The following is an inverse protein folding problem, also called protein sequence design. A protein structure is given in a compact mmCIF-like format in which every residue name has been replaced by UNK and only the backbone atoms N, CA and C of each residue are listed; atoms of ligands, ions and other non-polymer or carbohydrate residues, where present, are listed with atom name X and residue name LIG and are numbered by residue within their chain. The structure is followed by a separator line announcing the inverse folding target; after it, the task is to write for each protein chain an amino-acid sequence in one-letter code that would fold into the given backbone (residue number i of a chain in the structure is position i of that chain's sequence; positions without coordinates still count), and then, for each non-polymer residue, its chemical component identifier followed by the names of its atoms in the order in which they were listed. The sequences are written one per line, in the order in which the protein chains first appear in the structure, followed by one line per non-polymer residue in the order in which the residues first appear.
data_IF_800001773163
#
_entry.id   IF_800001773163
#
_cell.length_a   1.000
_cell.length_b   1.000
_cell.length_c   1.000
_cell.angle_alpha   90.00
_cell.angle_beta   90.00
_cell.angle_gamma   90.00
#
_symmetry.space_group_name_H-M   'P 1'
#
loop_
_entity.id
_entity.type
_entity.pdbx_description
1 polymer ?
#
# COMPACT_ATOMS: atom_id res chain seq x y z
N UNK A 1 -39.90 -8.08 8.69
CA UNK A 1 -38.59 -8.93 7.63
C UNK A 1 -38.57 -10.40 8.70
N UNK A 2 -39.29 -11.45 7.80
CA UNK A 2 -39.40 -12.74 7.89
C UNK A 2 -38.29 -13.41 8.53
N UNK A 3 -38.00 -14.29 9.32
CA UNK A 3 -36.96 -15.04 9.95
C UNK A 3 -36.57 -15.97 8.64
N UNK A 4 -37.36 -16.24 7.40
CA UNK A 4 -36.78 -17.14 6.11
C UNK A 4 -35.51 -16.38 5.21
N UNK A 5 -35.45 -14.88 5.65
CA UNK A 5 -34.29 -14.32 4.65
C UNK A 5 -33.04 -14.17 5.31
N UNK A 6 -33.05 -14.68 6.84
CA UNK A 6 -31.48 -14.81 7.13
C UNK A 6 -30.57 -15.82 7.20
N UNK A 7 -31.58 -16.82 6.20
CA UNK A 7 -30.58 -18.05 5.87
C UNK A 7 -29.80 -18.25 4.33
N UNK A 8 -30.21 -17.11 3.81
CA UNK A 8 -29.22 -16.89 2.24
C UNK A 8 -28.41 -15.79 2.48
N UNK A 9 -28.07 -15.02 3.42
CA UNK A 9 -27.05 -14.60 3.38
C UNK A 9 -25.71 -15.41 3.63
N UNK A 10 -25.73 -16.34 4.42
CA UNK A 10 -24.78 -16.96 5.44
C UNK A 10 -24.14 -18.05 4.25
N UNK A 11 -24.59 -18.45 3.42
CA UNK A 11 -24.30 -19.26 2.43
C UNK A 11 -23.17 -19.02 1.59
N UNK A 12 -22.82 -17.90 1.40
CA UNK A 12 -21.41 -17.12 0.34
C UNK A 12 -20.66 -16.46 0.97
N UNK A 13 -20.69 -15.50 2.10
CA UNK A 13 -19.36 -15.31 3.05
C UNK A 13 -19.41 -15.79 4.72
N UNK A 14 -18.20 -16.66 4.74
CA UNK A 14 -17.95 -17.11 5.90
C UNK A 14 -16.24 -17.67 5.78
N UNK A 15 -15.33 -16.58 5.58
CA UNK A 15 -13.81 -17.02 5.92
C UNK A 15 -13.34 -15.94 7.26
N UNK A 16 -13.80 -16.35 8.45
CA UNK A 16 -12.99 -16.55 9.42
C UNK A 16 -12.17 -14.83 9.95
N UNK A 17 -13.06 -14.40 10.87
CA UNK A 17 -12.49 -13.60 12.05
C UNK A 17 -11.14 -14.03 12.65
N UNK A 18 -9.71 -13.48 13.11
CA UNK A 18 -9.25 -13.13 13.70
C UNK A 18 -9.33 -13.87 15.13
N UNK A 19 -8.03 -14.53 15.90
CA UNK A 19 -8.01 -14.30 16.95
C UNK A 19 -6.05 -14.48 17.19
N UNK A 20 -6.03 -13.57 17.75
CA UNK A 20 -4.73 -13.43 18.92
C UNK A 20 -4.75 -13.96 20.34
N UNK A 21 -3.94 -14.61 21.15
CA UNK A 21 -2.80 -14.00 21.97
C UNK A 21 -2.14 -14.61 22.32
N UNK A 22 -0.99 -13.81 22.52
CA UNK A 22 0.70 -14.02 23.02
C UNK A 22 0.87 -14.89 23.74
N UNK A 23 2.59 -15.47 23.09
CA UNK A 23 3.59 -15.32 24.00
C UNK A 23 4.79 -14.68 23.89
N UNK A 24 4.91 -14.35 25.31
CA UNK A 24 6.15 -13.10 25.61
C UNK A 24 7.65 -13.58 25.19
N UNK A 25 8.43 -12.71 24.61
CA UNK A 25 10.09 -12.81 25.55
C UNK A 25 11.24 -13.00 24.25
N UNK A 26 12.14 -12.08 24.28
CA UNK A 26 13.52 -11.97 24.30
C UNK A 26 13.79 -11.71 23.01
N UNK A 27 14.30 -10.18 22.89
CA UNK A 27 15.60 -9.61 22.02
C UNK A 27 16.65 -10.77 22.41
N UNK A 28 17.95 -11.08 20.85
CA UNK A 28 18.84 -10.05 20.79
C UNK A 28 18.81 -9.43 19.60
N UNK A 29 19.41 -8.23 19.76
CA UNK A 29 20.02 -7.15 18.41
C UNK A 29 20.87 -8.21 17.18
N UNK A 30 20.76 -7.88 16.47
CA UNK A 30 21.74 -8.54 15.23
C UNK A 30 21.51 -7.63 13.59
N UNK A 31 21.96 -6.19 13.95
CA UNK A 31 22.37 -5.40 13.15
C UNK A 31 22.38 -5.85 11.86
N UNK A 32 21.40 -5.50 10.83
CA UNK A 32 22.08 -5.85 9.12
C UNK A 32 22.83 -5.14 9.06
N UNK A 33 24.08 -5.28 8.06
CA UNK A 33 25.07 -3.99 7.94
C UNK A 33 24.53 -3.97 6.91
N UNK A 34 24.78 -2.30 7.00
CA UNK A 34 24.67 -1.11 6.23
C UNK A 34 25.17 -1.14 4.71
N UNK A 35 24.18 -1.29 3.69
CA UNK A 35 25.49 -1.50 2.06
C UNK A 35 24.94 -0.11 1.72
N UNK A 36 26.35 0.91 2.80
CA UNK A 36 27.10 2.12 2.12
C UNK A 36 27.63 1.92 0.64
N UNK A 37 26.71 2.02 -0.55
CA UNK A 37 27.38 2.86 -1.45
C UNK A 37 26.21 3.82 -2.27
N UNK A 38 26.14 5.02 -2.34
CA UNK A 38 25.71 6.19 -2.74
C UNK A 38 26.66 6.29 -3.59
N UNK A 39 26.29 5.12 -4.86
CA UNK A 39 27.09 5.67 -6.53
C UNK A 39 25.56 6.07 -7.20
N UNK A 40 26.07 7.22 -7.66
CA UNK A 40 24.84 7.66 -9.12
C UNK A 40 25.25 7.04 -9.81
N UNK A 41 25.33 5.94 -10.07
CA UNK A 41 25.41 4.67 -11.33
C UNK A 41 24.21 5.63 -12.56
N UNK A 42 24.26 6.47 -13.29
CA UNK A 42 23.30 7.12 -14.47
C UNK A 42 23.04 5.86 -14.98
N UNK A 43 21.98 4.75 -14.61
CA UNK A 43 21.34 3.72 -15.06
C UNK A 43 20.14 4.24 -16.16
N UNK A 44 20.67 4.80 -17.34
CA UNK A 44 19.23 5.90 -18.10
C UNK A 44 18.55 4.52 -17.73
N UNK A 45 17.34 4.94 -16.94
CA UNK A 45 16.29 3.99 -17.20
C UNK A 45 15.40 3.78 -18.93
N UNK A 46 14.78 2.67 -18.87
CA UNK A 46 14.44 2.38 -20.81
C UNK A 46 13.47 3.33 -20.58
N UNK A 47 13.19 4.25 -21.20
CA UNK A 47 11.72 5.08 -21.81
C UNK A 47 11.06 4.02 -22.93
N UNK A 48 9.65 3.46 -21.85
CA UNK A 48 8.93 3.06 -22.89
C UNK A 48 8.50 4.13 -24.15
N UNK A 49 8.40 3.57 -25.37
CA UNK A 49 8.11 4.06 -26.58
C UNK A 49 6.87 4.15 -26.86
N UNK A 50 6.57 2.94 -26.59
CA UNK A 50 4.77 2.33 -26.99
C UNK A 50 3.94 2.23 -25.53
N UNK A 51 3.35 2.99 -25.04
CA UNK A 51 2.64 3.03 -24.41
C UNK A 51 1.37 2.58 -24.59
N UNK A 52 0.81 2.05 -25.81
CA UNK A 52 -0.15 1.23 -26.12
C UNK A 52 -0.08 -0.21 -25.95
N UNK A 53 0.75 -0.88 -25.60
CA UNK A 53 1.13 -2.39 -25.17
C UNK A 53 1.87 -2.38 -23.83
N UNK A 54 1.46 -3.40 -23.09
CA UNK A 54 2.42 -3.60 -21.45
C UNK A 54 3.61 -3.60 -21.67
N UNK A 55 4.32 -3.29 -20.93
CA UNK A 55 6.01 -3.43 -20.46
C UNK A 55 6.44 -4.68 -20.52
N UNK A 56 5.23 -5.43 -19.73
CA UNK A 56 5.88 -7.10 -19.46
C UNK A 56 6.01 -7.65 -20.83
N UNK A 57 4.47 -8.35 -20.61
CA UNK A 57 3.81 -9.47 -21.88
C UNK A 57 3.53 -8.64 -23.22
N UNK A 58 3.73 -7.28 -23.73
CA UNK A 58 3.35 -6.63 -24.81
C UNK A 58 2.27 -6.59 -24.68
N UNK A 59 1.03 -7.02 -24.24
CA UNK A 59 -0.50 -7.24 -24.75
C UNK A 59 -1.20 -5.41 -25.04
N UNK A 60 -1.70 -5.46 -25.92
CA UNK A 60 -2.29 -4.10 -26.70
C UNK A 60 -3.30 -4.03 -25.69
N UNK A 61 -3.03 -2.41 -25.40
CA UNK A 61 -3.76 -1.71 -23.95
C UNK A 61 -4.75 -0.89 -24.82
N UNK A 62 -6.46 -0.78 -24.77
CA UNK A 62 -7.35 0.13 -24.99
C UNK A 62 -6.72 1.62 -24.75
N UNK A 63 -7.00 2.58 -25.52
CA UNK A 63 -6.39 3.90 -25.32
C UNK A 63 -7.49 4.49 -24.08
N UNK A 64 -8.46 4.12 -23.64
CA UNK A 64 -9.05 4.70 -22.31
C UNK A 64 -8.28 3.74 -20.89
N UNK A 65 -7.40 2.89 -21.22
CA UNK A 65 -6.98 1.97 -19.78
C UNK A 65 -5.63 2.41 -19.96
N UNK A 66 -4.82 3.47 -21.04
CA UNK A 66 -3.85 3.52 -21.12
C UNK A 66 -3.38 4.74 -19.78
N UNK A 67 -4.18 5.16 -19.64
CA UNK A 67 -4.16 6.61 -18.33
C UNK A 67 -4.28 5.65 -17.10
N UNK A 68 -5.34 4.73 -17.08
CA UNK A 68 -5.53 4.08 -15.72
C UNK A 68 -4.40 3.05 -15.27
N UNK A 69 -4.17 2.56 -16.39
CA UNK A 69 -3.02 1.50 -15.91
C UNK A 69 -1.10 2.18 -15.99
N UNK A 70 -1.40 3.45 -16.19
CA UNK A 70 -0.14 4.31 -15.83
C UNK A 70 0.50 3.55 -14.31
N UNK A 71 1.85 3.25 -14.29
CA UNK A 71 2.36 2.83 -12.66
C UNK A 71 2.92 4.34 -12.46
N UNK A 72 3.00 4.31 -11.07
CA UNK A 72 3.95 5.33 -10.44
C UNK A 72 5.44 5.39 -10.93
N UNK A 73 6.09 3.98 -11.48
CA UNK A 73 7.29 3.81 -12.44
C UNK A 73 7.22 4.62 -13.69
N UNK A 74 6.22 4.69 -14.05
CA UNK A 74 6.11 5.71 -15.67
C UNK A 74 5.90 4.46 -16.81
N UNK A 75 5.79 3.46 -16.39
CA UNK A 75 5.20 2.17 -17.21
C UNK A 75 4.10 1.94 -16.94
N UNK A 76 3.35 1.75 -18.62
CA UNK A 76 2.37 1.08 -18.76
C UNK A 76 2.19 -0.27 -19.29
N UNK A 77 0.82 -0.78 -17.96
CA UNK A 77 0.78 -2.54 -17.99
C UNK A 77 -0.58 -2.46 -18.67
N UNK A 78 -1.16 -3.68 -18.31
CA UNK A 78 -2.18 -4.32 -18.55
C UNK A 78 -2.94 -4.64 -17.34
N UNK A 79 -4.74 -4.56 -17.10
CA UNK A 79 -5.03 -4.68 -15.63
C UNK A 79 -4.33 -6.25 -14.58
N UNK A 80 -3.68 -7.32 -15.30
CA UNK A 80 -3.23 -7.94 -14.34
C UNK A 80 -1.71 -6.99 -14.04
N UNK A 81 -0.99 -7.03 -14.76
CA UNK A 81 0.25 -6.15 -14.28
C UNK A 81 0.35 -5.10 -13.88
N UNK A 82 -0.62 -4.04 -13.41
CA UNK A 82 -0.72 -3.02 -12.89
C UNK A 82 -0.26 -2.79 -11.79
N UNK A 83 -0.40 -3.96 -10.82
CA UNK A 83 -0.54 -4.13 -9.57
C UNK A 83 0.97 -4.56 -9.21
N UNK A 84 1.92 -3.65 -8.31
CA UNK A 84 3.39 -3.59 -8.09
C UNK A 84 3.79 -4.82 -7.91
N UNK A 85 3.43 -5.90 -7.69
CA UNK A 85 3.64 -7.19 -7.10
C UNK A 85 4.03 -7.89 -8.49
N UNK A 86 2.92 -7.96 -9.27
CA UNK A 86 3.10 -8.25 -10.71
C UNK A 86 4.08 -7.97 -11.76
N UNK A 87 4.91 -6.43 -11.29
CA UNK A 87 6.24 -6.37 -12.09
C UNK A 87 6.89 -5.56 -11.44
N UNK A 88 8.24 -5.56 -11.81
CA UNK A 88 9.44 -5.44 -11.06
C UNK A 88 9.15 -3.90 -11.03
N UNK A 89 8.52 -3.18 -9.92
CA UNK A 89 8.62 -2.08 -9.77
C UNK A 89 9.65 -1.24 -9.31
N UNK A 90 10.39 0.35 -9.46
CA UNK A 90 11.64 0.64 -9.55
C UNK A 90 10.64 1.86 -8.02
N UNK A 91 9.43 1.68 -7.95
CA UNK A 91 9.09 2.87 -7.15
C UNK A 91 9.00 2.23 -5.59
N UNK A 92 9.27 3.49 -4.54
CA UNK A 92 9.38 2.95 -3.35
C UNK A 92 8.60 3.33 -2.74
N UNK A 93 7.40 2.20 -2.85
CA UNK A 93 6.05 2.44 -1.94
C UNK A 93 6.40 2.38 -0.29
N UNK A 94 7.21 1.92 -0.10
CA UNK A 94 7.51 2.06 1.65
C UNK A 94 8.28 2.98 2.10
N UNK A 95 8.85 4.37 1.30
CA UNK A 95 9.51 5.12 1.55
C UNK A 95 8.26 6.13 1.49
N UNK A 96 7.69 6.32 0.46
CA UNK A 96 6.12 6.96 0.20
C UNK A 96 5.13 6.81 1.57
N UNK A 97 4.80 5.96 1.95
CA UNK A 97 4.04 5.67 3.15
C UNK A 97 4.34 5.78 4.42
N UNK A 98 6.08 5.76 4.54
CA UNK A 98 6.53 6.40 5.57
C UNK A 98 6.40 7.93 5.94
N UNK A 99 6.35 8.54 4.61
CA UNK A 99 6.19 10.36 4.29
C UNK A 99 4.90 10.42 4.59
N UNK A 100 3.99 9.81 4.28
CA UNK A 100 2.67 9.83 4.55
C UNK A 100 2.00 9.92 5.44
N UNK A 101 2.44 8.67 5.99
CA UNK A 101 2.21 8.21 8.19
C UNK A 101 3.02 9.39 8.33
N UNK A 102 4.30 9.55 8.58
CA UNK A 102 5.10 10.76 9.36
C UNK A 102 4.21 12.12 9.07
N UNK A 103 3.89 12.75 7.92
CA UNK A 103 2.56 13.84 7.84
C UNK A 103 1.73 13.37 8.18
N UNK A 104 0.95 12.18 8.93
CA UNK A 104 -0.67 12.29 9.30
C UNK A 104 -0.33 12.14 10.83
N UNK A 105 0.73 11.64 11.49
CA UNK A 105 0.57 11.16 12.61
C UNK A 105 0.85 12.29 13.20
N UNK A 106 -0.47 12.52 14.70
CA UNK A 106 -0.27 13.95 15.65
C UNK A 106 0.82 14.04 16.48
N UNK A 107 1.44 15.21 16.44
CA UNK A 107 2.43 15.43 17.40
C UNK A 107 2.14 15.34 18.89
N UNK A 108 2.90 14.93 19.94
CA UNK A 108 2.82 14.64 21.40
C UNK A 108 2.70 15.85 21.82
N UNK A 109 3.01 17.18 21.45
CA UNK A 109 2.87 18.04 21.85
C UNK A 109 1.55 19.00 21.29
N UNK A 110 1.24 18.48 20.39
CA UNK A 110 -0.09 19.72 20.11
C UNK A 110 -1.04 18.99 20.55
N UNK A 111 -1.59 19.32 21.46
CA UNK A 111 -2.77 19.51 22.55
C UNK A 111 -3.89 20.06 21.62
N UNK A 112 -5.07 19.13 21.49
CA UNK A 112 -5.93 18.95 20.35
C UNK A 112 -6.76 20.15 21.28
N UNK A 113 -7.13 20.85 20.12
CA UNK A 113 -7.93 22.34 20.32
C UNK A 113 -9.68 21.98 20.66
N UNK A 114 -9.59 21.01 21.11
CA UNK A 114 -11.03 20.85 21.90
C UNK A 114 -10.88 21.09 23.48
N UNK A 115 -11.65 21.55 23.71
CA UNK A 115 -12.00 22.82 24.90
C UNK A 115 -12.04 21.95 26.05
N UNK A 116 -11.27 22.23 26.95
CA UNK A 116 -11.16 22.12 28.63
C UNK A 116 -12.40 22.52 28.94
N UNK A 117 -13.36 21.04 29.21
CA UNK A 117 -14.72 21.62 30.26
C UNK A 117 -15.17 20.11 30.11
N UNK A 118 -14.43 19.09 30.53
CA UNK A 118 -15.12 17.80 31.39
C UNK A 118 -15.39 18.72 32.62
N UNK A 119 -16.65 19.49 33.17
CA UNK A 119 -16.76 19.09 33.89
C UNK A 119 -17.52 18.02 34.16
N UNK A 120 -16.99 17.73 36.00
CA UNK A 120 -17.51 16.47 36.13
C UNK A 120 -18.86 16.56 37.03
N UNK A 121 -19.89 16.54 36.57
CA UNK A 121 -21.35 16.64 37.17
C UNK A 121 -21.59 15.93 38.48
N UNK A 122 -21.46 16.61 39.55
CA UNK A 122 -22.17 16.22 41.00
C UNK A 122 -23.03 15.46 40.59
#
# INVERSE_FOLDING_TARGET
MCSKCFKECNAKNGQKSIATPTSEQVLPQSSPPIPTEDQPSQHTRPVQSNKARCFMCRAKIPLAKQTINKCRCEYVFCDTHKVPDKHDCDFDFAKMGKDILAKNNPKLNEVHKGGRSFNRID
#
